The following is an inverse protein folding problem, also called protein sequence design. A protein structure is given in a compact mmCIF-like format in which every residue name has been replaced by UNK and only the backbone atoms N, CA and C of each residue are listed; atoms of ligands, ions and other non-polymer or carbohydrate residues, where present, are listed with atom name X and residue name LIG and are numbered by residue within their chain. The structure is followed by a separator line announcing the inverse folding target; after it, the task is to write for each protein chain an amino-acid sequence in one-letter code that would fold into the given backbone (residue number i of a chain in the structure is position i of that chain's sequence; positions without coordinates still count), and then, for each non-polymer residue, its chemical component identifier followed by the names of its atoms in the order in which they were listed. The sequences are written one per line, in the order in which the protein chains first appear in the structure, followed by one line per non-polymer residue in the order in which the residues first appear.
data_IF_161764691533
#
_entry.id   IF_161764691533
#
_cell.length_a   1.000
_cell.length_b   1.000
_cell.length_c   1.000
_cell.angle_alpha   90.00
_cell.angle_beta   90.00
_cell.angle_gamma   90.00
#
_symmetry.space_group_name_H-M   'P 1'
#
loop_
_entity.id
_entity.type
_entity.pdbx_description
1 polymer ?
#
# COMPACT_ATOMS: atom_id res chain seq x y z
N UNK A 1 42.69 -44.61 42.39
CA UNK A 1 43.03 -43.67 43.02
C UNK A 1 42.69 -42.67 43.13
N UNK A 2 41.74 -41.64 43.60
CA UNK A 2 41.51 -40.39 43.87
C UNK A 2 40.54 -39.94 42.28
N UNK A 3 39.07 -39.83 42.59
CA UNK A 3 38.67 -38.75 43.37
C UNK A 3 38.42 -37.43 42.03
N UNK A 4 37.21 -37.16 41.59
CA UNK A 4 36.88 -35.65 41.64
C UNK A 4 35.06 -35.53 41.45
N UNK A 5 34.65 -35.26 42.48
CA UNK A 5 33.63 -34.77 43.40
C UNK A 5 33.14 -33.08 42.67
N UNK A 6 32.14 -32.93 42.02
CA UNK A 6 31.72 -31.80 42.31
C UNK A 6 30.35 -31.38 41.58
N UNK A 7 29.10 -31.45 42.30
CA UNK A 7 28.28 -30.48 43.32
C UNK A 7 27.96 -29.54 42.50
N UNK A 8 26.63 -29.49 41.99
CA UNK A 8 25.64 -28.67 42.22
C UNK A 8 25.39 -28.12 43.61
N UNK A 9 25.85 -26.22 44.21
CA UNK A 9 23.92 -25.94 44.21
C UNK A 9 24.00 -24.04 43.61
N UNK A 10 22.69 -23.48 43.92
CA UNK A 10 22.63 -22.07 44.89
C UNK A 10 22.49 -20.86 43.54
N UNK A 11 21.15 -20.96 43.73
CA UNK A 11 20.19 -19.86 43.49
C UNK A 11 20.72 -18.58 44.42
N UNK A 12 20.95 -17.62 43.34
CA UNK A 12 21.01 -16.17 44.53
C UNK A 12 20.22 -15.39 43.34
N UNK A 13 18.80 -14.72 44.54
CA UNK A 13 18.17 -13.53 43.42
C UNK A 13 18.95 -12.32 43.87
N UNK A 14 18.99 -11.88 42.67
CA UNK A 14 18.71 -10.51 42.45
C UNK A 14 17.60 -10.01 42.13
N UNK A 15 16.94 -8.57 42.97
CA UNK A 15 16.25 -8.04 42.69
C UNK A 15 16.54 -7.42 41.41
N UNK A 16 15.34 -6.89 40.65
CA UNK A 16 15.32 -5.63 39.45
C UNK A 16 13.89 -5.50 39.99
N UNK A 17 14.02 -4.18 39.99
CA UNK A 17 12.99 -3.28 40.12
C UNK A 17 11.80 -3.46 38.58
N UNK A 18 10.66 -3.42 38.59
CA UNK A 18 10.13 -3.19 37.93
C UNK A 18 10.14 -1.92 36.69
N UNK A 19 10.67 -2.11 36.17
CA UNK A 19 10.97 -0.70 34.81
C UNK A 19 9.70 -0.92 34.17
N UNK A 20 8.94 -0.01 34.12
CA UNK A 20 7.97 0.48 33.57
C UNK A 20 8.45 0.61 32.44
N UNK A 21 8.05 -0.13 31.54
CA UNK A 21 7.86 -0.57 30.32
C UNK A 21 6.88 0.65 29.64
N UNK A 22 7.67 1.69 29.02
CA UNK A 22 7.20 2.96 28.31
C UNK A 22 6.72 2.23 27.18
N UNK A 23 5.32 2.00 27.16
CA UNK A 23 4.73 1.87 25.57
C UNK A 23 4.99 2.34 24.38
N UNK A 24 6.11 1.44 23.90
CA UNK A 24 6.15 1.22 22.25
C UNK A 24 4.99 0.65 21.68
N UNK A 25 3.99 1.73 21.66
CA UNK A 25 3.09 1.47 20.55
C UNK A 25 3.58 0.89 19.13
N UNK A 26 3.42 -0.35 18.87
CA UNK A 26 3.32 -1.22 17.56
C UNK A 26 3.11 -0.02 16.59
N UNK A 27 3.80 -0.01 15.48
CA UNK A 27 3.83 1.22 14.69
C UNK A 27 2.42 0.86 14.17
N UNK A 28 0.94 1.34 14.25
CA UNK A 28 -0.15 0.96 14.27
C UNK A 28 -0.77 0.72 12.55
N UNK A 29 -0.70 -0.17 12.55
CA UNK A 29 -1.06 -1.04 11.10
C UNK A 29 -2.34 -0.85 10.62
N UNK A 30 -2.58 -0.41 9.52
CA UNK A 30 -3.63 -0.22 8.67
C UNK A 30 -4.62 -1.34 8.00
N UNK A 31 -5.60 -1.38 8.32
CA UNK A 31 -6.76 -2.51 7.85
C UNK A 31 -7.45 -2.32 6.76
N UNK A 32 -7.97 -0.99 6.93
CA UNK A 32 -8.48 -0.73 4.95
C UNK A 32 -8.04 1.04 4.91
N UNK A 33 -8.05 1.28 3.77
CA UNK A 33 -7.57 1.97 3.75
C UNK A 33 -9.33 2.76 1.70
N UNK A 34 -9.36 4.10 2.28
CA UNK A 34 -10.30 4.60 1.65
C UNK A 34 -9.98 5.59 0.54
N UNK A 35 -10.22 5.55 -0.83
CA UNK A 35 -9.53 6.91 -1.78
C UNK A 35 -10.79 7.21 -2.49
N UNK A 36 -10.39 8.33 -2.29
CA UNK A 36 -11.30 9.47 -3.43
C UNK A 36 -10.85 9.36 -4.41
N UNK A 37 -11.44 9.24 -6.03
CA UNK A 37 -10.94 9.48 -7.21
C UNK A 37 -10.77 10.87 -7.55
N UNK A 38 -11.37 11.52 -7.66
CA UNK A 38 -11.07 12.96 -7.71
C UNK A 38 -9.90 13.39 -7.24
N UNK A 39 -9.65 13.66 -8.36
CA UNK A 39 -8.38 15.35 -8.34
C UNK A 39 -7.26 14.72 -8.07
N UNK A 40 -7.01 13.39 -8.22
CA UNK A 40 -5.79 12.40 -8.33
C UNK A 40 -5.26 12.22 -9.83
N UNK A 41 -4.14 12.37 -9.68
CA UNK A 41 -3.39 11.94 -11.15
C UNK A 41 -3.16 10.23 -11.49
N UNK A 42 -3.40 10.17 -12.35
CA UNK A 42 -3.06 9.24 -12.88
C UNK A 42 -2.06 7.84 -12.61
N UNK A 43 -0.97 8.72 -12.69
CA UNK A 43 0.65 7.61 -12.09
C UNK A 43 0.02 7.71 -10.56
N UNK A 44 -0.82 8.15 -9.84
CA UNK A 44 -1.25 7.73 -8.26
C UNK A 44 -2.32 6.67 -8.49
N UNK A 45 -3.14 7.00 -9.44
CA UNK A 45 -3.92 5.77 -9.57
C UNK A 45 -3.26 4.35 -9.93
N UNK A 46 -2.24 4.31 -10.65
CA UNK A 46 -1.08 3.28 -10.81
C UNK A 46 -0.58 2.70 -10.03
N UNK A 47 -0.01 3.54 -9.52
CA UNK A 47 0.82 3.04 -8.00
C UNK A 47 0.86 2.91 -6.82
N UNK A 48 -0.20 3.52 -6.55
CA UNK A 48 -1.28 3.34 -5.24
C UNK A 48 -1.37 1.97 -4.60
N UNK A 49 -2.02 1.46 -5.77
CA UNK A 49 -2.64 -0.06 -4.96
C UNK A 49 -1.24 -0.71 -5.12
N UNK A 50 -0.54 -0.91 -5.46
CA UNK A 50 1.00 -1.67 -5.92
C UNK A 50 1.94 -1.29 -4.77
N UNK A 51 1.61 0.18 -4.02
CA UNK A 51 2.07 0.33 -2.49
C UNK A 51 1.10 -0.31 -1.40
N UNK A 52 0.42 -0.03 -1.21
CA UNK A 52 -0.48 -1.10 -0.49
C UNK A 52 -0.46 -2.44 -0.28
N UNK A 53 -0.57 -2.82 -1.68
CA UNK A 53 -0.45 -4.36 -1.71
C UNK A 53 1.40 -4.88 -1.23
N UNK A 54 2.12 -4.13 -1.28
CA UNK A 54 3.61 -4.50 -0.70
C UNK A 54 3.19 -4.27 0.75
N UNK A 55 2.59 -3.34 1.35
CA UNK A 55 2.86 -2.65 2.54
C UNK A 55 1.62 -3.86 3.37
N UNK A 56 1.11 -4.39 2.63
CA UNK A 56 -0.19 -5.69 2.86
C UNK A 56 1.17 -7.14 3.31
N UNK A 57 1.77 -7.57 1.95
CA UNK A 57 2.63 -8.53 2.80
C UNK A 57 4.24 -8.68 3.29
N UNK A 58 4.63 -7.39 3.74
CA UNK A 58 4.98 -6.68 4.95
C UNK A 58 4.69 -7.12 6.33
N UNK A 59 3.59 -7.57 6.22
CA UNK A 59 2.76 -7.48 7.61
C UNK A 59 2.35 -9.12 7.77
N UNK A 60 3.22 -10.14 7.91
CA UNK A 60 3.39 -11.36 7.65
C UNK A 60 2.27 -12.30 9.32
N UNK A 61 1.71 -11.73 9.82
CA UNK A 61 0.64 -11.96 10.80
C UNK A 61 -0.92 -11.61 10.55
N UNK A 62 -1.03 -10.84 9.54
CA UNK A 62 -2.13 -9.83 9.73
C UNK A 62 -2.73 -10.02 9.07
N UNK A 63 -4.47 -9.76 8.72
CA UNK A 63 -5.54 -9.65 7.18
C UNK A 63 -5.05 -8.57 6.34
N UNK A 64 -5.03 -8.66 5.67
CA UNK A 64 -4.78 -7.93 4.64
C UNK A 64 -5.38 -6.65 4.45
N UNK A 65 -4.65 -5.62 3.64
CA UNK A 65 -5.22 -4.63 3.67
C UNK A 65 -6.36 -3.79 2.65
N UNK A 66 -7.28 -4.07 2.88
CA UNK A 66 -8.48 -3.64 2.03
C UNK A 66 -8.13 -2.18 1.54
N UNK A 67 -8.67 -2.05 -0.12
CA UNK A 67 -8.71 -0.66 -0.63
C UNK A 67 -9.93 -0.77 -1.25
N UNK A 68 -10.38 1.02 -0.61
CA UNK A 68 -12.11 0.97 -1.27
C UNK A 68 -12.06 1.89 -2.00
N UNK A 69 -12.76 2.58 -3.00
CA UNK A 69 -12.56 3.40 -3.65
C UNK A 69 -13.90 3.99 -3.55
N UNK A 70 -13.74 5.36 -3.16
CA UNK A 70 -14.91 6.26 -3.15
C UNK A 70 -16.00 6.86 -4.10
N UNK A 71 -16.78 7.09 -4.91
CA UNK A 71 -17.89 7.82 -5.50
C UNK A 71 -17.03 9.83 -4.85
N UNK A 72 -17.90 10.09 -5.75
CA UNK A 72 -17.68 12.22 -5.68
C UNK A 72 -18.41 12.04 -4.37
N UNK A 73 -19.85 11.67 -4.55
CA UNK A 73 -20.86 12.17 -3.58
C UNK A 73 -20.44 11.32 -1.80
N UNK A 74 -19.76 10.36 -2.29
CA UNK A 74 -19.38 10.05 -0.51
C UNK A 74 -18.09 10.84 -0.07
N UNK A 75 -16.50 11.35 -0.94
CA UNK A 75 -16.03 12.09 -0.88
C UNK A 75 -16.40 13.28 -0.08
N UNK A 76 -17.83 14.40 -0.97
CA UNK A 76 -18.25 15.38 -0.35
C UNK A 76 -18.41 15.46 0.96
N UNK A 77 -19.34 14.21 1.21
CA UNK A 77 -20.25 13.95 2.57
C UNK A 77 -18.89 13.25 3.63
N UNK A 78 -17.93 12.93 3.22
CA UNK A 78 -17.02 12.53 4.66
C UNK A 78 -16.29 13.78 4.35
N UNK A 79 -15.91 14.80 3.32
CA UNK A 79 -15.12 15.87 3.66
C UNK A 79 -16.06 16.91 4.29
N UNK A 80 -17.32 17.28 4.29
CA UNK A 80 -18.22 17.70 5.15
C UNK A 80 -18.48 17.11 6.59
N UNK A 81 -18.22 15.99 7.22
CA UNK A 81 -18.13 15.17 8.26
C UNK A 81 -17.36 15.42 8.99
N UNK A 82 -15.43 15.29 8.61
CA UNK A 82 -14.44 15.69 8.66
C UNK A 82 -13.86 17.14 8.76
N UNK A 83 -15.03 18.40 8.26
CA UNK A 83 -14.64 19.61 8.41
C UNK A 83 -13.25 20.24 7.58
N UNK A 84 -12.34 19.17 7.02
CA UNK A 84 -11.42 19.42 6.15
C UNK A 84 -11.92 19.81 4.34
N UNK A 85 -11.16 20.90 4.03
CA UNK A 85 -11.70 20.94 2.32
C UNK A 85 -11.82 19.95 1.67
N UNK A 86 -11.28 19.35 1.43
CA UNK A 86 -10.85 17.83 0.53
C UNK A 86 -10.13 16.81 1.13
N UNK A 87 -10.56 15.46 1.30
CA UNK A 87 -10.46 14.57 1.37
C UNK A 87 -9.57 13.57 0.20
N UNK A 88 -8.37 13.16 0.36
CA UNK A 88 -7.82 12.45 -0.74
C UNK A 88 -8.20 10.47 -0.33
N UNK A 89 -7.52 10.65 1.10
CA UNK A 89 -7.12 9.21 1.36
C UNK A 89 -7.27 9.20 2.49
N UNK A 90 -7.98 8.27 3.47
CA UNK A 90 -8.22 7.97 4.96
C UNK A 90 -7.79 6.48 5.52
N UNK A 91 -6.77 5.95 6.64
CA UNK A 91 -6.59 4.71 6.79
C UNK A 91 -7.39 4.72 7.84
N UNK A 92 -8.11 3.12 8.02
CA UNK A 92 -8.19 3.11 9.40
C UNK A 92 -7.60 1.91 9.90
N UNK A 93 -6.98 1.67 11.09
CA UNK A 93 -5.96 1.22 11.48
C UNK A 93 -6.80 0.16 12.49
N UNK A 94 -6.11 -0.93 12.27
CA UNK A 94 -6.29 -2.45 12.69
C UNK A 94 -6.42 -1.91 14.78
N UNK A 95 -7.80 -2.42 15.17
CA UNK A 95 -8.06 -1.81 16.83
C UNK A 95 -8.50 -0.85 17.13
N UNK A 96 -9.21 -0.01 16.11
CA UNK A 96 -9.52 1.33 16.40
C UNK A 96 -10.98 1.38 17.07
N UNK A 97 -11.35 1.86 17.71
CA UNK A 97 -12.98 2.16 18.42
C UNK A 97 -14.10 2.00 17.29
N UNK A 98 -15.45 0.98 17.81
CA UNK A 98 -16.25 0.83 16.43
C UNK A 98 -15.97 0.75 15.67
N UNK A 99 -14.88 0.40 14.75
CA UNK A 99 -14.66 -0.24 13.25
C UNK A 99 -15.01 -1.17 12.99
N UNK A 100 -15.00 -2.58 13.80
CA UNK A 100 -14.94 -3.95 13.73
C UNK A 100 -16.41 -3.83 12.75
N UNK A 101 -17.43 -3.88 13.13
CA UNK A 101 -18.60 -4.36 12.29
C UNK A 101 -18.29 -3.47 10.36
N UNK A 102 -17.84 -2.72 10.42
CA UNK A 102 -17.18 -1.92 9.19
C UNK A 102 -15.76 -2.57 8.59
N UNK A 103 -14.95 -3.13 9.24
CA UNK A 103 -13.69 -4.24 8.57
C UNK A 103 -13.86 -5.63 8.42
N UNK A 104 -15.43 -6.03 8.88
CA UNK A 104 -15.85 -7.13 8.98
C UNK A 104 -16.87 -7.09 7.86
N UNK A 105 -17.59 -6.67 7.49
CA UNK A 105 -18.16 -5.81 6.38
C UNK A 105 -17.49 -6.19 4.73
N UNK A 106 -16.20 -4.80 4.73
CA UNK A 106 -15.58 -4.57 3.91
C UNK A 106 -14.36 -6.00 3.77
N UNK A 107 -14.28 -6.69 4.61
CA UNK A 107 -13.62 -8.04 4.63
C UNK A 107 -14.17 -9.31 3.53
N UNK A 108 -15.29 -9.01 4.11
CA UNK A 108 -16.66 -9.87 3.23
C UNK A 108 -17.06 -9.81 1.55
N UNK A 109 -16.97 -8.46 1.56
CA UNK A 109 -17.19 -7.38 0.24
C UNK A 109 -16.12 -7.39 -1.08
N UNK A 110 -14.48 -6.91 -0.19
CA UNK A 110 -13.84 -6.11 -1.21
C UNK A 110 -12.56 -7.34 -0.71
N UNK A 111 -11.84 -7.63 -1.78
CA UNK A 111 -11.05 -8.45 -2.35
C UNK A 111 -9.69 -7.38 -2.08
N UNK A 112 -8.73 -8.72 -0.79
CA UNK A 112 -7.42 -7.76 -1.10
C UNK A 112 -6.82 -7.33 -2.19
N UNK A 113 -5.81 -6.31 -2.03
CA UNK A 113 -5.16 -6.01 -3.07
C UNK A 113 -4.08 -7.10 -3.52
N UNK A 114 -4.03 -7.34 -4.77
CA UNK A 114 -2.93 -8.23 -5.31
C UNK A 114 -2.64 -7.80 -6.24
N UNK A 115 -1.04 -7.65 -6.01
CA UNK A 115 0.25 -7.17 -7.58
C UNK A 115 0.25 -8.80 -8.51
N UNK A 116 0.19 -9.28 -9.67
CA UNK A 116 0.47 -10.12 -9.63
C UNK A 116 1.48 -10.24 -10.51
N UNK A 117 1.99 -9.45 -11.13
CA UNK A 117 3.37 -9.36 -11.44
C UNK A 117 4.40 -9.22 -10.39
N UNK A 118 4.26 -8.98 -8.90
CA UNK A 118 4.97 -8.98 -8.23
C UNK A 118 5.04 -10.54 -7.71
N UNK A 119 3.99 -11.07 -7.70
CA UNK A 119 4.28 -12.88 -6.99
C UNK A 119 4.82 -13.20 -8.67
N UNK A 120 4.97 -13.20 -10.02
CA UNK A 120 5.78 -13.52 -10.49
C UNK A 120 6.99 -13.62 -10.52
N UNK A 121 7.28 -12.20 -10.38
CA UNK A 121 8.77 -11.45 -9.80
C UNK A 121 9.33 -12.30 -9.19
N UNK A 122 8.52 -12.99 -7.97
CA UNK A 122 8.96 -13.87 -7.09
C UNK A 122 9.77 -15.20 -7.77
N UNK A 123 8.69 -15.85 -8.81
CA UNK A 123 8.84 -16.66 -9.59
C UNK A 123 10.04 -17.01 -10.55
N UNK A 124 10.48 -16.21 -11.06
CA UNK A 124 11.41 -15.69 -11.98
C UNK A 124 11.15 -16.15 -13.53
N UNK A 125 9.69 -15.68 -14.01
CA UNK A 125 8.97 -16.19 -14.78
C UNK A 125 9.16 -15.14 -16.28
N UNK A 126 10.23 -15.38 -16.96
CA UNK A 126 9.93 -15.16 -18.14
C UNK A 126 8.88 -14.34 -18.98
N UNK A 127 8.37 -13.10 -19.63
CA UNK A 127 7.36 -13.13 -20.17
C UNK A 127 7.65 -12.64 -21.50
N UNK A 128 7.02 -13.13 -22.61
CA UNK A 128 7.41 -12.86 -24.04
C UNK A 128 6.95 -11.21 -23.97
N UNK A 129 7.89 -10.76 -25.59
CA UNK A 129 7.82 -9.27 -25.60
C UNK A 129 6.54 -8.98 -26.58
N UNK A 130 6.02 -7.90 -25.27
CA UNK A 130 4.23 -7.79 -26.12
C UNK A 130 4.26 -6.44 -26.92
N UNK A 131 5.11 -6.26 -28.54
CA UNK A 131 5.09 -5.40 -29.17
C UNK A 131 3.14 -4.83 -29.71
N UNK A 132 3.52 -3.43 -29.29
CA UNK A 132 2.01 -2.48 -29.38
C UNK A 132 2.64 -0.81 -30.77
N UNK A 133 1.93 -1.54 -31.65
CA UNK A 133 2.03 -0.14 -32.48
C UNK A 133 0.90 0.74 -32.31
N UNK A 134 1.42 2.26 -32.42
CA UNK A 134 0.56 3.40 -32.28
C UNK A 134 0.78 4.13 -33.60
N UNK A 135 -0.53 3.78 -33.88
CA UNK A 135 -0.33 4.82 -35.19
C UNK A 135 -0.46 6.59 -35.30
N UNK A 136 0.67 7.34 -35.61
CA UNK A 136 0.91 8.62 -35.10
C UNK A 136 0.83 9.56 -36.30
N UNK A 137 0.36 10.34 -36.61
CA UNK A 137 -0.04 11.19 -37.74
C UNK A 137 1.41 12.37 -37.64
N UNK A 138 2.12 12.12 -38.84
CA UNK A 138 3.22 12.65 -39.54
C UNK A 138 2.65 14.21 -39.92
N UNK A 139 3.12 15.20 -39.53
CA UNK A 139 2.52 16.43 -39.89
C UNK A 139 3.26 16.92 -41.33
N UNK A 140 2.25 17.53 -42.09
CA UNK A 140 2.56 17.42 -43.29
C UNK A 140 4.24 18.55 -43.91
N UNK A 141 5.07 18.19 -43.90
CA UNK A 141 6.22 18.99 -44.34
C UNK A 141 6.20 19.95 -45.29
N UNK A 142 5.74 21.83 -45.46
CA UNK A 142 5.58 22.79 -46.61
C UNK A 142 6.80 22.76 -47.17
N UNK A 143 6.51 22.31 -48.39
CA UNK A 143 7.14 22.00 -49.26
C UNK A 143 7.57 23.38 -50.03
N UNK A 144 8.62 24.43 -49.68
CA UNK A 144 9.27 25.65 -50.81
C UNK A 144 8.89 25.51 -52.15
N UNK A 145 8.07 25.91 -52.44
CA UNK A 145 8.13 26.16 -53.70
C UNK A 145 9.24 26.90 -54.33
N UNK A 146 9.83 26.21 -55.59
CA UNK A 146 11.56 26.72 -56.13
C UNK A 146 11.29 28.31 -57.21
N UNK A 147 11.75 29.13 -56.77
CA UNK A 147 11.55 30.60 -57.11
C UNK A 147 11.80 30.65 -58.42
N UNK A 148 11.05 30.37 -59.38
CA UNK A 148 11.05 30.96 -60.95
C UNK A 148 11.76 31.70 -61.27
N UNK A 149 13.42 31.34 -61.81
CA UNK A 149 14.22 32.64 -62.48
C UNK A 149 13.75 32.78 -63.68
N UNK A 150 13.17 33.81 -64.11
CA UNK A 150 12.73 34.55 -65.69
C UNK A 150 14.04 35.03 -65.84
N UNK A 151 14.48 34.53 -67.05
CA UNK A 151 15.45 35.48 -68.23
C UNK A 151 14.95 35.68 -69.37
#
# INVERSE_FOLDING_TARGET
MSSKKETAPAVREEATEPEQQDGTADPAQYSMIFVARSGQSMSFHSHFPQMVAVASNSQACKPPIRLVGFSKSCEERLTACLGIPRVSIIAIREGAPQVKGLLDFARGHVSPVLVNWHQEAQVAIYRETKIDGIQTKVGTAKIKKPRASSS
#
